data_IF_803168492746
#
_entry.id   IF_803168492746
#
_cell.length_a   1.000
_cell.length_b   1.000
_cell.length_c   1.000
_cell.angle_alpha   90.00
_cell.angle_beta   90.00
_cell.angle_gamma   90.00
#
_symmetry.space_group_name_H-M   'P 1'
#
loop_
_entity.id
_entity.type
_entity.pdbx_description
1 polymer ?
#
# COMPACT_ATOMS: atom_id res chain seq x y z
N UNK A 1 -8.81 -16.70 -4.78
CA UNK A 1 -8.18 -15.91 -5.80
C UNK A 1 -9.86 -14.77 -6.06
N UNK A 2 -9.95 -13.81 -6.10
CA UNK A 2 -11.10 -12.60 -6.49
C UNK A 2 -9.96 -11.53 -7.01
N UNK A 3 -11.31 -10.72 -7.79
CA UNK A 3 -11.26 -9.68 -8.21
C UNK A 3 -12.25 -8.47 -8.17
N UNK A 4 -11.48 -7.55 -8.66
CA UNK A 4 -12.64 -5.88 -7.93
C UNK A 4 -12.61 -5.29 -8.93
N UNK A 5 -13.65 -4.89 -9.49
CA UNK A 5 -14.01 -4.13 -10.64
C UNK A 5 -13.26 -2.47 -9.87
N UNK A 6 -12.51 -2.09 -11.00
CA UNK A 6 -11.83 -0.92 -10.85
C UNK A 6 -11.69 -0.29 -12.24
N UNK A 7 -11.71 1.26 -12.02
CA UNK A 7 -11.48 2.02 -13.60
C UNK A 7 -10.73 1.94 -14.43
N UNK A 8 -9.35 1.32 -13.90
CA UNK A 8 -8.23 1.07 -14.65
C UNK A 8 -8.27 -0.68 -15.23
N UNK A 9 -9.86 -1.19 -15.02
CA UNK A 9 -9.50 -2.63 -15.30
C UNK A 9 -9.58 -3.17 -13.67
N UNK A 10 -9.66 -4.48 -13.47
CA UNK A 10 -10.06 -5.85 -12.48
C UNK A 10 -8.72 -5.56 -11.52
N UNK A 11 -9.14 -4.95 -10.46
CA UNK A 11 -8.04 -5.67 -9.44
C UNK A 11 -7.76 -6.92 -8.88
N UNK A 12 -6.91 -7.89 -9.04
CA UNK A 12 -6.75 -8.94 -8.35
C UNK A 12 -5.88 -8.98 -7.26
N UNK A 13 -6.65 -10.09 -6.30
CA UNK A 13 -6.15 -10.93 -4.98
C UNK A 13 -5.70 -12.26 -4.87
N UNK A 14 -5.41 -12.48 -3.69
CA UNK A 14 -5.37 -13.95 -3.07
C UNK A 14 -5.77 -13.61 -1.25
N UNK A 15 -7.36 -14.36 -0.93
CA UNK A 15 -6.69 -14.23 0.63
C UNK A 15 -5.90 -15.45 1.02
N UNK A 16 -5.13 -14.92 2.18
CA UNK A 16 -4.72 -16.27 2.86
C UNK A 16 -4.99 -16.15 4.39
N UNK A 17 -5.75 -17.15 4.86
CA UNK A 17 -5.97 -17.48 6.21
C UNK A 17 -5.00 -18.24 6.45
N UNK A 18 -5.10 -17.93 8.18
CA UNK A 18 -4.20 -18.68 8.81
C UNK A 18 -5.03 -18.73 10.48
N UNK A 19 -4.01 -18.57 10.96
CA UNK A 19 -4.44 -19.55 12.29
C UNK A 19 -4.89 -17.65 13.48
N UNK A 20 -4.53 -16.58 12.87
CA UNK A 20 -4.75 -15.66 13.34
C UNK A 20 -5.54 -14.76 12.68
N UNK A 21 -5.98 -15.19 11.54
CA UNK A 21 -7.25 -14.31 10.87
C UNK A 21 -6.69 -14.52 9.09
N UNK A 22 -6.81 -13.48 8.51
CA UNK A 22 -6.91 -13.06 7.03
C UNK A 22 -5.84 -12.17 6.92
N UNK A 23 -5.00 -12.36 5.29
CA UNK A 23 -4.52 -10.93 4.86
C UNK A 23 -4.50 -11.53 3.52
N UNK A 24 -3.77 -10.50 2.77
CA UNK A 24 -4.72 -10.33 1.06
C UNK A 24 -2.67 -10.29 0.42
N UNK A 25 -2.57 -11.11 -0.40
CA UNK A 25 -1.14 -11.44 -1.20
C UNK A 25 -2.52 -10.62 -2.88
N UNK A 26 -1.65 -9.39 -2.96
CA UNK A 26 -2.20 -8.61 -4.42
C UNK A 26 -1.15 -7.85 -4.84
N UNK A 27 -0.14 -8.33 -5.52
CA UNK A 27 1.33 -7.90 -5.73
C UNK A 27 0.72 -6.96 -6.93
N UNK A 28 1.54 -5.79 -7.50
CA UNK A 28 1.46 -5.24 -8.76
C UNK A 28 1.46 -6.43 -9.97
N UNK A 29 0.79 -5.62 -10.85
CA UNK A 29 0.92 -6.56 -12.58
C UNK A 29 2.66 -6.79 -12.98
N UNK A 30 2.88 -7.28 -12.94
CA UNK A 30 4.53 -7.54 -13.89
C UNK A 30 5.45 -7.59 -12.64
N UNK A 31 5.40 -7.62 -11.37
CA UNK A 31 6.10 -7.83 -10.00
C UNK A 31 6.85 -8.78 -10.16
N UNK A 32 7.99 -9.02 -10.09
CA UNK A 32 9.14 -9.88 -10.01
C UNK A 32 8.70 -11.02 -8.72
N UNK A 33 9.22 -11.99 -8.73
CA UNK A 33 9.55 -12.90 -7.81
C UNK A 33 10.05 -12.28 -6.21
N UNK A 34 11.23 -11.78 -6.28
CA UNK A 34 11.47 -10.90 -5.14
C UNK A 34 10.08 -10.03 -4.44
N UNK A 35 9.53 -9.02 -5.35
CA UNK A 35 8.63 -8.74 -4.78
C UNK A 35 7.43 -9.37 -4.43
N UNK A 36 6.87 -10.17 -4.91
CA UNK A 36 5.98 -11.24 -4.82
C UNK A 36 6.27 -11.40 -3.53
N UNK A 37 7.42 -12.36 -3.33
CA UNK A 37 7.47 -12.94 -2.00
C UNK A 37 7.24 -12.24 -0.69
N UNK A 38 7.89 -10.22 -1.06
CA UNK A 38 7.58 -9.51 0.18
C UNK A 38 6.35 -9.54 0.31
N UNK A 39 4.87 -9.22 -1.07
CA UNK A 39 3.59 -8.98 -0.79
C UNK A 39 3.12 -10.68 -0.41
N UNK A 40 3.89 -11.39 -0.14
CA UNK A 40 3.30 -12.83 0.02
C UNK A 40 3.76 -12.73 1.80
N UNK A 41 4.67 -12.55 2.29
CA UNK A 41 5.27 -12.00 3.95
C UNK A 41 4.16 -11.26 4.28
N UNK A 42 4.03 -10.08 3.46
CA UNK A 42 3.28 -9.20 4.53
C UNK A 42 1.47 -9.97 4.19
N UNK A 43 1.03 -10.42 3.42
CA UNK A 43 -0.17 -11.19 3.48
C UNK A 43 -0.29 -12.55 4.88
N UNK A 44 0.86 -12.69 5.07
CA UNK A 44 1.27 -14.13 6.33
C UNK A 44 1.49 -13.31 7.75
N UNK A 45 1.66 -12.47 7.81
CA UNK A 45 1.72 -11.19 8.68
C UNK A 45 0.23 -11.72 9.77
N UNK A 46 -0.33 -10.91 9.29
CA UNK A 46 -1.94 -11.06 10.10
C UNK A 46 -2.70 -12.17 9.77
N UNK A 47 -2.46 -13.17 9.05
CA UNK A 47 -2.96 -14.25 9.28
C UNK A 47 -2.11 -15.42 10.09
N UNK A 48 -1.02 -15.25 10.25
CA UNK A 48 -0.24 -16.13 11.30
C UNK A 48 0.32 -15.45 12.61
N UNK A 49 0.48 -14.62 12.72
CA UNK A 49 1.42 -13.79 13.75
C UNK A 49 0.55 -12.67 14.59
N UNK A 50 -0.09 -12.09 13.74
CA UNK A 50 -0.72 -10.36 14.04
C UNK A 50 0.06 -9.31 14.30
N UNK A 51 -0.07 -7.88 13.48
CA UNK A 51 0.51 -7.07 13.77
C UNK A 51 1.33 -6.48 15.12
N UNK A 52 1.92 -5.35 15.37
CA UNK A 52 2.21 -5.03 16.39
C UNK A 52 1.20 -4.23 17.10
N UNK A 53 1.44 -4.17 18.10
CA UNK A 53 0.44 -2.41 18.84
C UNK A 53 0.23 -1.53 18.08
N UNK A 54 -0.55 -1.16 17.86
CA UNK A 54 -1.14 0.06 17.50
C UNK A 54 -0.90 1.59 18.83
N UNK A 55 0.11 2.37 18.31
CA UNK A 55 -0.43 3.53 19.38
C UNK A 55 -1.25 4.77 19.52
N UNK A 56 -2.14 4.36 18.49
CA UNK A 56 -3.52 5.13 18.21
C UNK A 56 -4.60 4.04 17.39
N UNK A 57 -5.58 4.01 18.35
CA UNK A 57 -7.09 3.69 17.90
C UNK A 57 -7.48 3.90 16.46
N UNK A 58 -7.26 5.01 15.60
CA UNK A 58 -8.01 5.54 14.01
C UNK A 58 -6.58 6.14 13.59
N UNK A 59 -6.58 6.27 12.33
CA UNK A 59 -5.33 7.08 11.39
C UNK A 59 -6.08 8.30 10.85
N UNK A 60 -5.43 9.08 10.29
CA UNK A 60 -5.92 10.03 9.83
C UNK A 60 -5.74 9.77 8.19
N UNK A 61 -6.75 9.82 6.93
CA UNK A 61 -6.77 9.58 5.76
C UNK A 61 -6.97 11.18 5.23
N UNK A 62 -6.62 11.36 4.29
CA UNK A 62 -6.64 12.90 3.59
C UNK A 62 -7.24 12.54 1.87
N UNK A 63 -7.58 13.51 1.79
CA UNK A 63 -8.00 13.58 -0.08
C UNK A 63 -7.13 12.97 -0.59
N UNK A 64 -7.16 12.70 -1.89
CA UNK A 64 -6.14 12.09 -2.78
C UNK A 64 -5.35 12.90 -3.16
N UNK A 65 -3.93 12.94 -2.44
CA UNK A 65 -2.73 13.55 -2.82
C UNK A 65 -2.69 13.63 -4.87
N UNK A 66 -2.06 14.70 -4.98
CA UNK A 66 -1.90 14.69 -6.32
C UNK A 66 -0.44 13.53 -6.05
N UNK A 67 -0.07 12.59 -7.34
CA UNK A 67 0.77 11.82 -7.45
C UNK A 67 1.48 12.08 -8.56
N UNK A 68 2.64 12.54 -8.54
CA UNK A 68 3.23 12.70 -9.93
C UNK A 68 4.10 11.56 -10.89
N UNK A 69 3.76 11.38 -11.36
CA UNK A 69 4.53 10.37 -12.55
C UNK A 69 5.49 11.27 -13.11
N UNK A 70 6.64 11.04 -12.78
CA UNK A 70 7.69 12.22 -13.46
C UNK A 70 8.24 11.29 -15.10
N UNK A 71 8.07 10.23 -15.02
CA UNK A 71 8.83 9.38 -16.61
C UNK A 71 10.13 10.31 -16.81
N UNK A 72 9.94 11.15 -18.00
CA UNK A 72 11.52 11.12 -18.74
C UNK A 72 11.58 12.76 -18.47
N UNK A 73 10.15 13.51 -18.17
CA UNK A 73 10.27 15.01 -18.24
C UNK A 73 10.27 15.63 -16.64
N UNK A 74 11.51 15.98 -16.41
CA UNK A 74 11.48 16.32 -14.98
C UNK A 74 10.88 17.66 -15.01
N UNK A 75 10.83 18.64 -15.99
CA UNK A 75 10.25 20.20 -16.41
C UNK A 75 8.67 19.83 -15.99
N UNK A 76 8.47 19.09 -16.65
CA UNK A 76 6.76 18.81 -16.62
C UNK A 76 6.37 18.35 -15.39
N UNK A 77 6.94 17.45 -14.71
CA UNK A 77 6.52 17.38 -13.31
C UNK A 77 6.86 18.41 -12.02
N UNK A 78 8.35 19.29 -12.44
CA UNK A 78 8.36 20.50 -11.50
C UNK A 78 7.32 21.55 -11.62
N UNK A 79 6.94 21.65 -12.71
CA UNK A 79 5.51 22.16 -13.21
C UNK A 79 4.42 22.02 -12.37
N UNK A 80 4.40 20.95 -12.31
CA UNK A 80 2.89 20.11 -12.09
C UNK A 80 3.21 20.66 -10.28
N UNK A 81 3.85 20.05 -10.00
CA UNK A 81 4.44 20.61 -8.50
C UNK A 81 3.96 21.77 -8.05
N UNK A 82 4.70 22.85 -8.63
CA UNK A 82 4.07 24.11 -8.49
C UNK A 82 3.16 24.65 -8.51
N UNK A 83 1.93 23.98 -9.61
CA UNK A 83 0.87 24.47 -9.84
C UNK A 83 -0.30 24.00 -9.04
N UNK A 84 0.30 22.73 -8.64
CA UNK A 84 -0.77 22.30 -7.79
C UNK A 84 -0.79 22.44 -5.98
N UNK A 85 0.58 22.69 -5.83
CA UNK A 85 1.25 23.25 -4.45
C UNK A 85 1.24 22.58 -2.84
N UNK A 86 0.86 20.95 -2.67
CA UNK A 86 0.27 20.22 -2.00
C UNK A 86 1.33 20.57 -1.03
N UNK A 87 0.93 19.60 0.23
CA UNK A 87 1.43 19.45 1.66
C UNK A 87 3.02 18.77 1.50
N UNK A 88 3.41 17.61 0.37
CA UNK A 88 3.61 17.04 0.35
C UNK A 88 3.83 16.42 -1.32
N UNK A 89 4.66 16.28 -2.02
CA UNK A 89 4.43 16.03 -3.65
C UNK A 89 5.33 15.10 -3.44
N UNK A 90 4.25 13.70 -3.98
CA UNK A 90 4.61 12.19 -3.88
C UNK A 90 4.90 11.66 -5.43
N UNK A 91 6.23 11.74 -5.76
CA UNK A 91 6.76 10.93 -7.00
C UNK A 91 6.47 9.68 -6.91
N UNK A 92 5.77 9.64 -8.75
CA UNK A 92 6.26 7.69 -8.76
C UNK A 92 7.17 8.01 -10.28
N UNK A 93 7.25 6.36 -10.40
CA UNK A 93 7.82 5.85 -11.64
C UNK A 93 9.36 7.19 -11.85
N UNK A 94 10.16 7.20 -10.78
CA UNK A 94 11.43 8.25 -11.03
C UNK A 94 12.21 7.46 -10.40
N UNK A 95 13.39 7.59 -10.88
CA UNK A 95 14.82 7.34 -10.14
C UNK A 95 14.96 8.73 -8.81
N UNK A 96 16.21 8.10 -8.52
CA UNK A 96 16.83 8.72 -7.28
C UNK A 96 17.25 9.70 -7.77
N UNK A 97 17.88 9.49 -8.68
CA UNK A 97 18.92 11.26 -9.62
C UNK A 97 17.35 12.08 -9.98
N UNK A 98 16.37 11.48 -10.28
CA UNK A 98 15.17 12.35 -10.58
C UNK A 98 14.51 13.43 -9.85
N UNK A 99 14.36 12.47 -8.83
CA UNK A 99 13.64 12.56 -7.19
C UNK A 99 14.43 14.16 -6.77
N UNK A 100 16.00 13.77 -6.41
CA UNK A 100 17.07 14.69 -6.32
C UNK A 100 16.55 15.65 -6.94
N UNK A 101 16.71 15.84 -8.14
CA UNK A 101 16.80 16.84 -9.62
C UNK A 101 15.36 17.61 -9.16
N UNK A 102 13.97 17.17 -8.71
CA UNK A 102 12.88 17.55 -8.82
C UNK A 102 13.16 18.43 -7.07
N UNK A 103 13.42 17.84 -6.51
CA UNK A 103 13.64 18.52 -5.06
C UNK A 103 14.34 19.42 -4.48
N UNK A 104 15.32 19.86 -5.66
CA UNK A 104 16.02 20.80 -5.65
C UNK A 104 15.39 22.01 -6.43
N UNK A 105 14.35 22.00 -6.62
CA UNK A 105 13.62 22.93 -7.85
C UNK A 105 12.72 22.91 -7.36
N UNK A 106 11.79 22.07 -6.19
CA UNK A 106 10.15 23.01 -5.80
C UNK A 106 10.55 22.84 -3.99
N UNK A 107 9.74 24.10 -3.66
CA UNK A 107 9.57 24.32 -2.43
C UNK A 107 8.64 23.42 -1.31
N UNK A 108 7.91 22.41 -1.96
CA UNK A 108 7.38 21.68 -1.11
C UNK A 108 8.12 20.25 -0.55
N UNK A 109 8.18 19.37 0.43
CA UNK A 109 8.96 18.31 0.43
C UNK A 109 8.76 17.14 -0.52
N UNK A 110 9.73 16.67 -1.11
CA UNK A 110 9.81 14.97 -2.29
C UNK A 110 9.69 14.38 -1.41
N UNK A 111 8.21 13.40 -1.63
CA UNK A 111 8.14 11.89 -0.85
C UNK A 111 8.02 10.92 -2.44
N UNK A 112 8.82 9.81 -1.85
CA UNK A 112 8.84 8.69 -2.92
C UNK A 112 8.95 7.57 -1.95
N UNK A 113 9.34 6.51 -2.57
CA UNK A 113 8.96 4.80 -1.98
C UNK A 113 10.64 4.40 -1.67
N UNK A 114 10.05 3.71 -0.28
CA UNK A 114 11.46 3.24 0.11
C UNK A 114 12.69 2.43 -0.20
N UNK A 115 12.10 2.23 -1.83
CA UNK A 115 12.84 1.40 -2.49
C UNK A 115 13.75 2.30 -3.17
N UNK A 116 13.37 3.48 -3.72
CA UNK A 116 14.12 5.08 -4.47
C UNK A 116 15.02 5.39 -3.04
N UNK A 117 14.54 5.18 -2.17
CA UNK A 117 15.34 5.65 -1.14
C UNK A 117 16.79 4.68 -0.58
N UNK A 118 17.03 3.61 -1.50
CA UNK A 118 17.72 2.46 -1.25
C UNK A 118 19.16 3.06 -2.05
N UNK A 119 18.60 3.64 -3.01
CA UNK A 119 20.14 3.86 -3.82
C UNK A 119 20.41 5.23 -3.82
N UNK A 120 19.90 6.50 -2.95
CA UNK A 120 20.36 7.54 -2.34
C UNK A 120 19.26 7.59 -1.19
N UNK A 121 19.81 7.89 -0.32
CA UNK A 121 18.34 8.43 0.89
C UNK A 121 18.72 9.76 1.12
N UNK A 122 19.21 10.54 0.24
CA UNK A 122 18.86 11.78 0.23
C UNK A 122 18.29 12.53 -0.76
N UNK A 123 18.07 12.06 -1.42
CA UNK A 123 17.31 12.30 -2.73
C UNK A 123 15.71 12.31 -2.63
N UNK A 124 15.42 12.75 -1.07
CA UNK A 124 14.28 12.87 -0.53
C UNK A 124 14.20 13.22 0.44
N UNK A 125 12.52 13.79 1.26
CA UNK A 125 12.06 14.43 2.53
C UNK A 125 11.79 13.53 3.24
N UNK A 126 10.78 12.95 3.02
CA UNK A 126 9.65 12.08 3.01
C UNK A 126 9.89 10.38 2.37
N UNK A 127 9.37 9.73 3.44
CA UNK A 127 9.40 8.12 3.19
C UNK A 127 8.09 8.01 2.83
N UNK A 128 8.04 7.12 1.77
CA UNK A 128 6.80 6.28 1.38
C UNK A 128 6.43 5.20 2.01
N UNK A 129 5.84 4.91 2.56
CA UNK A 129 5.76 3.38 3.16
C UNK A 129 4.40 2.41 2.59
N UNK A 130 4.33 1.25 2.16
CA UNK A 130 3.59 0.27 1.93
C UNK A 130 3.83 -1.08 2.08
N UNK A 131 2.75 -1.22 2.95
CA UNK A 131 3.12 -3.09 3.80
C UNK A 131 3.44 -4.01 2.50
N UNK A 132 2.58 -4.40 1.34
CA UNK A 132 2.70 -5.10 0.63
C UNK A 132 4.34 -5.07 0.09
N UNK A 133 4.93 -4.06 -0.58
CA UNK A 133 5.79 -3.73 -0.86
C UNK A 133 7.34 -4.30 -0.06
N UNK A 134 7.00 -3.86 1.42
CA UNK A 134 7.86 -4.02 2.18
C UNK A 134 8.15 -4.81 3.25
N UNK A 135 6.89 -5.93 2.67
CA UNK A 135 7.07 -7.53 3.72
C UNK A 135 6.52 -7.49 5.02
N UNK A 136 5.33 -6.61 5.33
CA UNK A 136 4.28 -6.30 6.45
C UNK A 136 4.92 -5.04 6.97
N UNK A 137 3.88 -5.09 7.79
CA UNK A 137 4.17 -3.73 8.97
C UNK A 137 5.67 -4.15 9.76
N UNK A 138 5.81 -4.77 10.64
CA UNK A 138 6.92 -5.21 10.96
C UNK A 138 8.45 -4.76 10.46
N UNK A 139 8.34 -5.06 9.37
CA UNK A 139 9.47 -4.76 8.36
C UNK A 139 9.15 -3.11 7.52
N UNK A 140 8.04 -2.55 7.58
CA UNK A 140 7.79 -1.18 7.07
C UNK A 140 8.21 -0.62 8.31
N UNK A 141 7.93 -0.96 9.70
CA UNK A 141 8.58 -0.21 10.37
C UNK A 141 9.77 0.28 10.84
N UNK A 142 11.05 -1.30 10.55
CA UNK A 142 11.84 -1.25 11.11
C UNK A 142 13.18 -0.63 9.59
N UNK A 143 12.55 -0.32 8.30
CA UNK A 143 12.69 0.64 7.20
C UNK A 143 12.14 2.25 7.51
N UNK A 144 11.28 2.36 8.18
CA UNK A 144 11.20 3.62 8.61
C UNK A 144 12.04 4.28 9.80
N UNK A 145 11.99 3.40 10.72
CA UNK A 145 12.83 3.69 11.70
C UNK A 145 14.62 3.81 11.06
N UNK A 146 15.10 2.68 10.43
CA UNK A 146 16.33 3.10 9.63
C UNK A 146 16.75 3.93 8.44
N UNK A 147 15.73 4.65 8.35
CA UNK A 147 15.66 5.45 7.16
C UNK A 147 15.26 6.99 8.26
N UNK A 148 14.75 7.23 9.10
CA UNK A 148 15.25 8.21 10.04
C UNK A 148 14.65 9.45 9.05
N UNK A 149 13.66 9.10 8.29
CA UNK A 149 12.47 9.79 7.50
C UNK A 149 11.42 10.25 8.14
N UNK A 150 10.47 11.07 8.02
CA UNK A 150 9.16 11.54 8.05
C UNK A 150 8.26 10.40 7.18
N UNK A 151 7.49 9.92 7.33
CA UNK A 151 6.97 9.21 7.11
C UNK A 151 5.88 9.45 6.52
N UNK A 152 5.03 8.71 4.97
CA UNK A 152 4.24 9.08 4.64
C UNK A 152 3.32 7.14 4.07
N UNK A 153 2.21 7.14 5.03
CA UNK A 153 1.80 5.66 4.62
C UNK A 153 0.61 5.80 3.47
N UNK A 154 0.76 5.16 2.38
CA UNK A 154 0.12 4.99 0.95
C UNK A 154 -0.64 3.72 1.05
N UNK A 155 -1.75 3.58 0.87
CA UNK A 155 -2.72 2.22 0.93
C UNK A 155 -2.06 1.61 -0.47
N UNK A 156 -2.60 0.21 -0.38
CA UNK A 156 -1.83 -0.42 -1.61
C UNK A 156 -2.60 -1.81 -1.66
N UNK A 157 -3.88 -2.10 -0.65
CA UNK A 157 -4.27 -3.32 -0.51
C UNK A 157 -5.26 -3.03 -2.07
N UNK A 158 -6.05 -4.37 -2.39
CA UNK A 158 -6.91 -4.41 -3.52
C UNK A 158 -8.24 -4.24 -2.41
N UNK A 159 -8.15 -4.79 -1.35
CA UNK A 159 -9.46 -5.22 -0.72
C UNK A 159 -9.48 -4.31 1.18
N UNK A 160 -10.58 -4.40 1.66
CA UNK A 160 -10.49 -3.80 3.12
C UNK A 160 -9.45 -4.84 3.78
N UNK A 161 -9.30 -6.24 3.37
CA UNK A 161 -7.96 -6.94 4.17
C UNK A 161 -6.87 -6.88 3.93
N UNK A 162 -6.56 -6.04 2.93
CA UNK A 162 -5.28 -5.54 2.47
C UNK A 162 -5.08 -4.59 3.04
N UNK A 163 -5.75 -3.44 2.69
CA UNK A 163 -5.42 -1.99 3.08
C UNK A 163 -6.14 -2.18 4.69
N UNK A 164 -6.25 -2.97 5.73
CA UNK A 164 -5.88 -2.74 6.99
C UNK A 164 -4.69 -3.09 7.66
N UNK A 165 -3.70 -3.71 6.64
CA UNK A 165 -2.02 -3.78 6.82
C UNK A 165 -1.40 -2.53 7.01
N UNK A 166 -1.98 -2.06 6.05
CA UNK A 166 -1.16 -0.12 5.83
C UNK A 166 -1.89 0.62 6.86
N UNK A 167 -3.04 0.23 7.09
CA UNK A 167 -3.61 1.22 8.70
C UNK A 167 -2.90 0.65 9.80
N UNK A 168 -2.55 -0.67 10.29
CA UNK A 168 -2.24 -1.00 10.85
C UNK A 168 -0.75 -0.47 11.46
N UNK A 169 0.05 -0.04 10.06
CA UNK A 169 1.14 0.27 10.16
C UNK A 169 1.13 1.90 10.66
N UNK A 170 0.33 2.52 10.27
CA UNK A 170 -0.10 3.95 10.20
C UNK A 170 -0.53 3.98 11.70
N UNK A 171 -0.84 2.87 12.53
CA UNK A 171 -1.60 2.41 13.58
C UNK A 171 -0.64 3.00 14.62
N UNK A 172 1.14 2.03 14.16
CA UNK A 172 2.39 1.80 14.91
C UNK A 172 3.38 2.64 14.64
N UNK A 173 3.59 3.30 14.12
CA UNK A 173 4.47 4.50 13.64
C UNK A 173 4.14 5.17 15.17
N UNK A 174 5.84 5.92 15.48
CA UNK A 174 5.50 6.43 16.53
C UNK A 174 5.10 8.07 16.21
N UNK A 175 5.54 8.65 14.93
CA UNK A 175 5.45 9.62 14.59
C UNK A 175 4.51 9.76 13.20
N UNK A 176 3.18 10.23 13.15
CA UNK A 176 2.64 10.15 11.43
C UNK A 176 2.07 11.72 11.06
N UNK A 177 3.15 12.40 10.74
CA UNK A 177 2.99 13.60 10.38
C UNK A 177 2.07 13.87 8.97
N UNK A 178 1.69 12.79 7.86
CA UNK A 178 0.82 13.35 7.02
C UNK A 178 -0.01 12.11 7.07
N UNK A 179 -1.50 12.65 6.42
CA UNK A 179 -2.52 12.24 6.39
C UNK A 179 -2.26 10.50 5.49
N UNK A 180 -3.05 9.89 5.89
CA UNK A 180 -3.00 8.52 4.98
C UNK A 180 -3.63 8.25 3.50
N UNK A 181 -3.09 6.97 2.83
CA UNK A 181 -4.06 6.65 1.61
C UNK A 181 -3.94 7.32 0.74
N UNK A 182 -4.73 7.63 -0.46
CA UNK A 182 -6.04 7.90 -0.17
C UNK A 182 -6.51 6.14 -0.09
N UNK A 183 -7.97 5.59 0.27
CA UNK A 183 -8.83 4.90 0.43
C UNK A 183 -9.15 4.74 -1.13
N UNK A 184 -8.50 3.28 -1.65
CA UNK A 184 -8.95 2.68 -2.96
C UNK A 184 -10.63 3.01 -3.04
N UNK A 185 -11.26 3.89 -4.40
CA UNK A 185 -12.62 4.35 -4.50
C UNK A 185 -13.39 3.14 -4.91
N UNK A 186 -12.99 2.31 -4.86
CA UNK A 186 -13.51 0.80 -5.31
C UNK A 186 -13.68 0.71 -4.16
N UNK A 187 -13.88 0.18 -3.28
CA UNK A 187 -14.00 -0.41 -1.77
C UNK A 187 -15.27 0.04 -1.51
N UNK A 188 -16.29 1.01 -2.01
CA UNK A 188 -16.63 1.45 -1.81
C UNK A 188 -18.50 0.91 -2.53
N UNK A 189 -18.00 0.25 -3.64
CA UNK A 189 -18.83 -0.77 -4.46
C UNK A 189 -18.24 -2.24 -4.39
N UNK A 190 -17.03 -2.35 -4.28
CA UNK A 190 -16.77 -3.85 -4.26
C UNK A 190 -15.56 -4.27 -3.57
N UNK A 191 -15.77 -4.55 -2.33
CA UNK A 191 -15.35 -5.24 -1.49
C UNK A 191 -15.43 -6.93 -0.84
N UNK A 192 -14.53 -7.48 -0.43
CA UNK A 192 -14.38 -9.14 0.07
C UNK A 192 -15.36 -9.57 1.41
N UNK A 193 -15.24 -7.92 2.24
CA UNK A 193 -16.01 -7.92 3.25
C UNK A 193 -17.04 -7.51 3.57
N UNK A 194 -18.25 -7.46 4.97
CA UNK A 194 -19.43 -7.03 4.99
C UNK A 194 -19.57 -5.70 4.88
N UNK A 195 -20.88 -4.58 4.21
CA UNK A 195 -20.57 -3.54 4.51
C UNK A 195 -20.03 -2.65 5.30
N UNK A 196 -20.22 -3.56 6.69
CA UNK A 196 -20.54 -2.71 8.36
C UNK A 196 -18.72 -3.07 8.72
N UNK A 197 -18.14 -3.43 8.17
CA UNK A 197 -16.46 -4.02 8.29
C UNK A 197 -15.44 -3.51 6.80
N UNK A 198 -16.05 -2.96 5.89
CA UNK A 198 -15.19 -2.50 4.71
C UNK A 198 -14.67 -1.27 5.38
N UNK A 199 -13.67 -0.78 5.21
CA UNK A 199 -13.06 -0.13 5.27
C UNK A 199 -13.19 1.31 4.48
N UNK A 200 -14.28 2.18 4.95
CA UNK A 200 -14.83 3.40 4.30
C UNK A 200 -14.05 4.79 5.53
N UNK A 201 -14.01 5.79 5.09
CA UNK A 201 -13.94 6.69 5.34
C UNK A 201 -14.50 7.32 5.95
N UNK A 202 -14.92 7.84 7.45
CA UNK A 202 -15.56 8.63 8.47
C UNK A 202 -15.14 9.81 9.62
N UNK A 203 -15.40 10.98 9.16
CA UNK A 203 -14.85 12.25 9.68
C UNK A 203 -13.12 12.59 9.30
N UNK A 204 -13.01 11.81 8.34
CA UNK A 204 -11.48 12.17 7.84
C UNK A 204 -10.50 10.85 8.48
N UNK A 205 -11.27 9.79 9.03
CA UNK A 205 -10.32 8.65 9.95
C UNK A 205 -10.34 7.36 9.24
N UNK A 206 -9.76 6.65 9.42
CA UNK A 206 -10.02 5.07 9.51
C UNK A 206 -9.79 4.30 10.40
N UNK A 207 -10.51 3.28 11.03
CA UNK A 207 -10.17 2.77 12.14
C UNK A 207 -9.06 1.88 12.13
N UNK A 208 -8.16 1.73 13.22
CA UNK A 208 -6.81 0.70 13.65
C UNK A 208 -7.34 -0.10 14.58
N UNK A 209 -7.97 -1.74 13.04
CA UNK A 209 -8.59 -2.43 14.01
C UNK A 209 -7.02 -3.34 14.27
N UNK A 210 -7.05 -4.28 14.99
CA UNK A 210 -6.31 -4.82 15.84
C UNK A 210 -5.68 -6.62 14.54
N UNK A 211 -6.75 -6.87 14.41
CA UNK A 211 -6.29 -7.63 13.04
C UNK A 211 -7.81 -6.94 11.86
N UNK A 212 -7.12 -8.11 10.70
CA UNK A 212 -8.31 -7.69 9.82
C UNK A 212 -9.65 -8.03 9.51
N UNK A 213 -10.70 -7.55 8.78
CA UNK A 213 -12.27 -7.96 8.69
C UNK A 213 -12.08 -9.43 8.02
N UNK A 214 -12.73 -10.46 8.96
CA UNK A 214 -12.77 -11.81 7.80
C UNK A 214 -13.61 -11.69 6.53
N UNK A 215 -13.24 -12.46 5.10
CA UNK A 215 -13.99 -12.27 4.11
C UNK A 215 -15.67 -12.94 4.64
N UNK A 216 -16.39 -11.74 3.80
CA UNK A 216 -18.04 -12.40 3.79
C UNK A 216 -18.37 -13.59 2.79
N UNK A 217 -18.97 -14.59 3.05
CA UNK A 217 -19.09 -15.32 1.86
C UNK A 217 -19.70 -14.81 0.89
N UNK A 218 -20.62 -14.58 1.14
CA UNK A 218 -21.65 -13.93 -0.14
C UNK A 218 -20.66 -13.24 -0.92
N UNK A 219 -19.87 -12.21 -0.47
CA UNK A 219 -19.35 -10.95 -1.14
C UNK A 219 -18.23 -11.73 -2.14
N UNK A 220 -17.41 -12.77 -1.41
CA UNK A 220 -16.67 -13.21 -1.99
C UNK A 220 -16.72 -13.87 -3.09
N UNK A 221 -17.68 -14.75 -2.68
CA UNK A 221 -18.63 -15.66 -3.98
C UNK A 221 -18.52 -14.80 -5.68
N UNK A 222 -19.24 -13.59 -5.15
CA UNK A 222 -19.64 -12.71 -6.48
C UNK A 222 -18.24 -12.37 -6.99
N UNK A 223 -16.93 -12.08 -6.47
CA UNK A 223 -15.51 -11.62 -6.98
C UNK A 223 -14.98 -12.37 -7.45
N UNK A 224 -14.92 -13.97 -7.10
CA UNK A 224 -14.00 -15.31 -7.48
C UNK A 224 -13.83 -15.33 -8.90
N UNK A 225 -12.38 -15.18 -8.95
CA UNK A 225 -12.12 -15.51 -10.20
C UNK A 225 -12.41 -16.72 -10.71
N UNK A 226 -13.75 -16.82 -12.25
CA UNK A 226 -13.11 -18.26 -12.81
C UNK A 226 -12.96 -18.65 -13.73
N UNK A 227 -12.12 -17.24 -14.72
CA UNK A 227 -10.80 -17.48 -15.47
C UNK A 227 -9.96 -18.79 -14.75
N UNK A 228 -9.76 -20.29 -15.47
CA UNK A 228 -8.73 -20.98 -15.13
C UNK A 228 -7.21 -20.85 -15.32
N UNK A 229 -6.98 -20.00 -16.46
CA UNK A 229 -5.76 -19.43 -17.29
C UNK A 229 -5.40 -18.56 -15.83
N UNK A 230 -6.12 -17.41 -16.09
CA UNK A 230 -5.78 -16.48 -15.06
C UNK A 230 -5.45 -16.80 -13.25
N UNK A 231 -6.13 -17.98 -13.37
CA UNK A 231 -6.05 -18.38 -11.57
C UNK A 231 -4.68 -19.43 -11.77
N UNK A 232 -4.51 -20.19 -13.26
CA UNK A 232 -2.92 -20.52 -13.26
C UNK A 232 -2.18 -20.26 -12.93
N UNK A 233 -1.94 -18.59 -13.68
CA UNK A 233 -0.96 -17.88 -13.43
C UNK A 233 -0.87 -17.12 -12.20
N UNK A 234 -1.82 -16.99 -11.28
CA UNK A 234 -1.44 -16.47 -10.05
C UNK A 234 -1.05 -17.89 -8.81
N UNK A 235 -1.52 -18.90 -9.15
CA UNK A 235 -1.02 -20.10 -8.73
C UNK A 235 0.26 -19.97 -8.53
N UNK A 236 1.40 -19.78 -9.85
CA UNK A 236 2.23 -20.10 -10.30
C UNK A 236 3.02 -19.29 -9.75
N UNK A 237 2.69 -17.79 -9.42
CA UNK A 237 3.41 -16.49 -8.71
C UNK A 237 3.37 -17.15 -7.79
N UNK A 238 2.15 -17.18 -6.85
CA UNK A 238 2.44 -17.63 -5.76
C UNK A 238 3.29 -18.30 -5.41
N UNK A 239 3.66 -19.51 -6.34
CA UNK A 239 4.18 -20.87 -5.32
C UNK A 239 6.18 -20.36 -5.68
N UNK A 240 6.32 -19.39 -6.92
CA UNK A 240 7.59 -19.19 -6.94
C UNK A 240 7.94 -17.74 -6.13
N UNK A 241 6.72 -17.02 -4.99
CA UNK A 241 7.05 -16.12 -3.80
C UNK A 241 7.31 -16.80 -2.98
N UNK A 242 6.77 -17.76 -2.43
CA UNK A 242 6.70 -19.14 -1.59
C UNK A 242 8.02 -19.33 -1.89
N UNK A 243 8.52 -20.00 -2.90
CA UNK A 243 10.14 -20.36 -3.08
C UNK A 243 11.11 -19.73 -2.17
N UNK A 244 10.91 -17.94 -1.80
CA UNK A 244 11.78 -17.38 -1.53
C UNK A 244 11.72 -17.02 -0.28
N UNK A 245 10.66 -17.37 0.82
CA UNK A 245 10.65 -17.71 2.22
C UNK A 245 11.12 -17.96 2.73
#
# INVERSE_FOLDING_TARGET
MFAIPAAGGPRYGVLVEGPQGWGEFSPPPGASDELAARWLTAAMEPSTVGWPDALRGRVPVGAARPTVAVGRDIDAAVTLIREAAPDVAHLIDCTAEQAAAIRRRVDVPVAVDADVLAADPQCADVVVLRCGRLGGVRRAMRRAERLGLPALVVFSGTSSIGVAADVALAAALPDLPYACGPVPQWLRDGDVVSSARSLGTSDGYLPAAPMPAGPDAARLGQCLVTDAAVVAQWRDLLRRAAALL
#
